data_IF_955014796780
#
_entry.id   IF_955014796780
#
_cell.length_a   1.000
_cell.length_b   1.000
_cell.length_c   1.000
_cell.angle_alpha   90.00
_cell.angle_beta   90.00
_cell.angle_gamma   90.00
#
_symmetry.space_group_name_H-M   'P 1'
#
loop_
_entity.id
_entity.type
_entity.pdbx_description
1 polymer ?
#
# COMPACT_ATOMS: atom_id res chain seq x y z
N UNK A 1 15.78 25.97 1.99
CA UNK A 1 16.77 25.39 1.98
C UNK A 1 18.14 25.50 1.83
N UNK A 2 18.04 26.86 2.07
CA UNK A 2 19.75 27.57 2.52
C UNK A 2 20.21 27.03 3.85
N UNK A 3 18.96 26.77 4.81
CA UNK A 3 19.95 26.62 5.94
C UNK A 3 20.63 24.64 6.35
N UNK A 4 19.41 24.20 5.37
CA UNK A 4 20.38 22.97 5.03
C UNK A 4 21.28 22.40 4.02
N UNK A 5 21.66 23.63 3.23
CA UNK A 5 23.01 23.90 2.85
C UNK A 5 24.01 24.16 3.53
N UNK A 6 23.71 24.83 4.62
CA UNK A 6 25.05 25.33 5.66
C UNK A 6 25.11 24.31 6.68
N UNK A 7 23.99 23.49 6.97
CA UNK A 7 23.64 22.47 7.95
C UNK A 7 24.60 21.53 7.62
N UNK A 8 24.83 20.92 6.20
CA UNK A 8 25.73 19.87 5.64
C UNK A 8 26.96 20.49 6.04
N UNK A 9 27.94 21.57 6.05
CA UNK A 9 28.94 22.09 6.13
C UNK A 9 29.26 21.99 7.66
N UNK A 10 28.52 21.82 8.55
CA UNK A 10 28.19 21.72 10.07
C UNK A 10 28.24 20.33 10.63
N UNK A 11 28.24 19.18 9.63
CA UNK A 11 28.07 17.71 10.23
C UNK A 11 26.81 17.02 10.39
N UNK A 12 26.97 15.50 10.44
CA UNK A 12 25.70 15.16 10.64
C UNK A 12 24.93 14.89 11.74
N UNK A 13 25.20 15.62 12.68
CA UNK A 13 24.36 15.95 13.33
C UNK A 13 23.11 17.38 13.17
N UNK A 14 24.12 17.99 12.49
CA UNK A 14 23.48 19.31 12.45
C UNK A 14 22.53 19.32 11.18
N UNK A 15 23.03 18.64 10.23
CA UNK A 15 21.37 18.08 9.39
C UNK A 15 20.48 17.23 9.50
N UNK A 16 20.65 16.30 10.56
CA UNK A 16 19.18 15.77 11.00
C UNK A 16 18.46 17.05 11.90
N UNK A 17 19.30 17.49 12.55
CA UNK A 17 18.35 18.59 13.34
C UNK A 17 17.58 19.30 12.31
N UNK A 18 18.45 19.98 11.26
CA UNK A 18 17.66 20.99 10.21
C UNK A 18 16.88 20.45 9.48
N UNK A 19 16.97 18.92 9.16
CA UNK A 19 16.29 18.28 8.30
C UNK A 19 14.80 17.96 9.58
N UNK A 20 15.02 17.72 10.40
CA UNK A 20 13.50 17.95 11.48
C UNK A 20 12.59 18.61 11.40
N UNK A 21 13.15 19.93 11.62
CA UNK A 21 12.58 21.19 11.65
C UNK A 21 11.78 21.46 10.35
N UNK A 22 12.46 21.14 8.94
CA UNK A 22 12.19 21.33 7.79
C UNK A 22 11.32 20.60 7.53
N UNK A 23 11.28 19.21 8.03
CA UNK A 23 9.93 18.08 7.60
C UNK A 23 9.18 18.67 8.40
N UNK A 24 8.69 19.09 9.92
CA UNK A 24 7.95 20.01 10.59
C UNK A 24 7.40 20.66 10.30
N UNK A 25 8.09 21.64 9.51
CA UNK A 25 7.06 22.71 9.11
C UNK A 25 6.59 22.06 7.76
N UNK A 26 6.53 20.90 6.63
CA UNK A 26 5.87 20.61 5.58
C UNK A 26 5.47 19.87 6.00
N UNK A 27 5.13 19.27 7.34
CA UNK A 27 3.77 18.25 8.03
C UNK A 27 3.16 19.60 8.56
N UNK A 28 3.15 20.89 8.68
CA UNK A 28 1.87 21.98 9.15
C UNK A 28 1.30 22.02 7.39
N UNK A 29 1.94 22.15 6.45
CA UNK A 29 1.43 22.23 5.25
C UNK A 29 0.72 21.45 4.36
N UNK A 30 0.68 19.95 5.42
CA UNK A 30 0.14 18.81 4.68
C UNK A 30 1.20 18.61 3.42
N UNK A 31 2.03 18.64 3.30
CA UNK A 31 3.28 18.20 2.36
C UNK A 31 3.91 17.44 1.98
N UNK A 32 3.57 16.51 3.14
CA UNK A 32 4.01 14.79 3.24
C UNK A 32 5.03 14.13 2.56
N UNK A 33 4.77 14.62 0.75
CA UNK A 33 5.83 13.49 -0.25
C UNK A 33 6.92 14.85 -0.13
N UNK A 34 7.28 15.91 0.11
CA UNK A 34 7.90 16.84 0.23
C UNK A 34 8.56 16.56 1.52
N UNK A 35 8.48 16.19 2.61
CA UNK A 35 9.02 15.75 3.92
C UNK A 35 9.22 14.91 3.53
N UNK A 36 9.20 13.66 3.07
CA UNK A 36 9.63 12.42 3.08
C UNK A 36 10.77 12.52 2.26
N UNK A 37 10.89 13.30 1.41
CA UNK A 37 11.77 13.75 0.56
C UNK A 37 13.08 14.61 1.28
N UNK A 38 12.74 15.46 2.23
CA UNK A 38 13.83 15.82 3.05
C UNK A 38 14.59 14.69 3.96
N UNK A 39 13.64 13.87 4.37
CA UNK A 39 14.14 13.04 5.22
C UNK A 39 14.59 11.94 4.58
N UNK A 40 14.42 11.60 3.38
CA UNK A 40 15.30 10.12 2.53
C UNK A 40 16.67 11.33 1.69
N UNK A 41 16.44 12.84 1.95
CA UNK A 41 17.71 12.66 1.54
C UNK A 41 18.97 13.49 2.19
N UNK A 42 18.18 13.68 3.74
CA UNK A 42 19.16 14.57 4.82
C UNK A 42 19.38 13.53 5.88
N UNK A 43 18.65 12.57 6.45
CA UNK A 43 18.86 11.66 7.12
C UNK A 43 17.55 11.81 7.83
N UNK A 44 17.54 10.74 8.86
CA UNK A 44 16.39 10.07 9.78
C UNK A 44 17.09 9.88 11.56
N UNK A 45 16.28 10.30 12.59
CA UNK A 45 16.77 9.83 14.27
C UNK A 45 15.96 8.98 14.63
N UNK A 46 16.15 8.30 15.57
CA UNK A 46 15.31 7.62 16.37
C UNK A 46 14.29 8.27 17.64
N UNK A 47 14.82 8.93 17.92
CA UNK A 47 14.04 9.88 18.69
C UNK A 47 12.03 9.88 18.72
N UNK A 48 11.76 9.61 20.07
CA UNK A 48 10.46 9.03 19.71
C UNK A 48 9.40 10.19 18.96
N UNK A 49 9.38 11.58 18.97
CA UNK A 49 9.14 12.61 18.27
C UNK A 49 9.41 12.55 16.57
N UNK A 50 10.21 12.24 16.19
CA UNK A 50 10.69 11.96 14.75
C UNK A 50 10.02 10.64 14.35
N UNK A 51 10.28 9.63 14.87
CA UNK A 51 9.03 8.21 14.66
C UNK A 51 7.64 8.90 14.60
N UNK A 52 7.22 9.94 15.63
CA UNK A 52 6.17 10.13 14.95
C UNK A 52 5.69 10.76 13.64
N UNK A 53 6.29 11.40 13.41
CA UNK A 53 6.31 12.20 11.88
C UNK A 53 6.56 11.51 11.22
N UNK A 54 7.51 10.16 11.19
CA UNK A 54 7.88 9.38 9.81
C UNK A 54 6.54 8.30 9.95
N UNK A 55 5.76 8.04 10.53
CA UNK A 55 4.74 7.51 11.06
C UNK A 55 3.34 8.27 10.41
N UNK A 56 3.60 9.54 10.60
CA UNK A 56 2.39 10.49 10.01
C UNK A 56 2.57 10.13 8.59
N UNK A 57 3.61 10.99 8.12
CA UNK A 57 4.05 10.63 6.55
C UNK A 57 3.71 9.96 5.73
N UNK A 58 3.81 9.08 6.34
CA UNK A 58 4.10 7.22 5.94
C UNK A 58 2.46 7.14 5.80
N UNK A 59 1.75 6.93 6.53
CA UNK A 59 -0.07 6.76 6.36
C UNK A 59 -0.42 7.71 5.38
N UNK A 60 0.01 9.11 5.61
CA UNK A 60 -0.86 10.14 4.89
C UNK A 60 -0.88 9.98 3.37
N UNK A 61 0.88 9.62 3.02
CA UNK A 61 1.33 9.07 1.56
C UNK A 61 0.37 7.85 1.32
N UNK A 62 0.21 6.69 2.24
CA UNK A 62 -0.07 5.53 2.00
C UNK A 62 -1.32 5.44 1.64
N UNK A 63 -2.16 6.16 2.36
CA UNK A 63 -3.67 6.46 2.42
C UNK A 63 -4.25 7.28 1.53
N UNK A 64 -3.80 8.43 1.07
CA UNK A 64 -4.09 9.31 -0.07
C UNK A 64 -4.01 8.74 -1.62
N UNK A 65 -3.39 7.00 -1.68
CA UNK A 65 -3.14 6.60 -2.62
C UNK A 65 -2.43 7.73 -3.95
N UNK A 66 -2.91 6.91 -4.72
CA UNK A 66 -2.36 8.34 -6.12
C UNK A 66 -2.96 8.99 -5.99
N UNK A 67 -2.93 10.38 -5.31
CA UNK A 67 -3.48 11.46 -5.39
C UNK A 67 -3.12 12.49 -6.41
N UNK A 68 -3.31 12.11 -7.24
CA UNK A 68 -3.02 12.91 -8.36
C UNK A 68 -3.20 14.49 -8.42
N UNK A 69 -1.90 14.75 -8.39
CA UNK A 69 -1.54 16.14 -8.45
C UNK A 69 -2.09 17.03 -9.53
N UNK A 70 -2.97 16.26 -10.35
CA UNK A 70 -3.79 17.10 -11.46
C UNK A 70 -5.22 17.15 -11.14
N UNK A 71 -5.59 18.20 -10.39
CA UNK A 71 -7.00 18.57 -10.92
C UNK A 71 -7.20 18.96 -12.53
N UNK A 72 -8.09 18.10 -13.10
CA UNK A 72 -8.22 18.01 -14.75
C UNK A 72 -8.44 16.83 -15.01
N UNK A 73 -10.07 17.16 -15.45
CA UNK A 73 -10.92 16.04 -16.12
C UNK A 73 -10.57 14.74 -16.89
N UNK A 74 -10.55 13.88 -16.79
CA UNK A 74 -10.78 12.47 -18.03
C UNK A 74 -9.66 12.05 -17.83
N UNK A 75 -10.05 10.35 -17.71
CA UNK A 75 -9.39 9.16 -17.26
C UNK A 75 -8.08 9.45 -16.78
N UNK A 76 -7.87 9.29 -15.35
CA UNK A 76 -7.00 9.15 -14.53
C UNK A 76 -6.13 7.74 -15.04
N UNK A 77 -4.88 7.51 -16.06
CA UNK A 77 -3.97 6.50 -16.00
C UNK A 77 -3.46 7.08 -14.07
N UNK A 78 -3.53 5.60 -12.94
CA UNK A 78 -3.28 6.11 -12.30
C UNK A 78 -1.19 6.42 -12.31
N UNK A 79 -1.15 7.86 -11.72
CA UNK A 79 0.53 8.02 -11.72
C UNK A 79 1.09 7.82 -10.51
N UNK A 80 2.04 6.86 -10.50
CA UNK A 80 2.83 5.93 -9.31
C UNK A 80 2.69 7.34 -8.07
N UNK A 81 2.54 6.93 -7.07
CA UNK A 81 2.50 7.46 -6.03
C UNK A 81 4.15 7.62 -5.87
N UNK A 82 4.66 9.28 -5.09
CA UNK A 82 5.46 9.77 -4.66
C UNK A 82 6.30 8.61 -3.77
N UNK A 83 6.30 7.22 -4.01
CA UNK A 83 7.01 6.19 -3.23
C UNK A 83 8.50 6.29 -3.08
N UNK A 84 9.18 6.70 -4.40
CA UNK A 84 11.04 6.84 -4.03
C UNK A 84 11.37 7.26 -2.49
N UNK A 85 10.67 8.43 -2.52
CA UNK A 85 11.13 9.46 -1.28
C UNK A 85 10.50 8.64 0.01
N UNK A 86 9.32 8.09 0.19
CA UNK A 86 8.86 7.61 0.77
C UNK A 86 9.47 5.82 1.18
N UNK A 87 9.83 5.42 0.59
CA UNK A 87 10.64 3.94 0.35
C UNK A 87 11.84 4.28 1.27
N UNK A 88 12.48 5.49 0.48
CA UNK A 88 13.97 5.84 1.05
C UNK A 88 14.27 6.12 2.45
N UNK A 89 13.21 6.98 2.85
CA UNK A 89 13.18 7.68 3.77
C UNK A 89 12.94 6.57 5.22
N UNK A 90 11.85 5.69 4.51
CA UNK A 90 11.25 4.24 5.81
C UNK A 90 12.48 3.25 6.06
N UNK A 91 12.97 3.03 4.91
CA UNK A 91 14.52 2.23 4.57
C UNK A 91 15.92 3.07 6.02
N UNK A 92 15.90 4.26 5.76
CA UNK A 92 16.96 4.55 6.51
C UNK A 92 16.49 4.59 8.14
N UNK A 93 14.54 5.05 8.48
CA UNK A 93 14.70 4.66 9.85
C UNK A 93 14.18 3.66 9.84
N UNK A 94 13.92 2.37 9.24
CA UNK A 94 14.76 0.74 9.80
C UNK A 94 15.71 0.33 10.02
N UNK A 95 16.74 0.89 9.25
CA UNK A 95 18.00 0.64 9.42
C UNK A 95 19.10 1.33 10.77
N UNK A 96 18.64 2.63 10.76
CA UNK A 96 18.89 3.05 12.15
C UNK A 96 18.25 2.52 13.44
N UNK A 97 17.09 1.83 13.15
CA UNK A 97 16.67 1.61 14.38
C UNK A 97 16.99 -0.25 14.65
N UNK A 98 17.14 -0.98 13.70
CA UNK A 98 18.24 -2.22 14.02
C UNK A 98 19.41 -1.91 14.43
N UNK A 99 20.18 -0.69 13.96
CA UNK A 99 21.19 -0.83 14.21
C UNK A 99 21.13 -0.24 15.95
N UNK A 100 20.14 0.52 16.29
CA UNK A 100 20.00 0.98 17.72
C UNK A 100 19.72 -0.43 18.55
N UNK A 101 19.08 -1.16 17.91
CA UNK A 101 18.69 -2.36 18.94
C UNK A 101 16.90 -2.20 19.48
N UNK A 102 16.70 -1.45 18.94
CA UNK A 102 14.95 -0.59 18.73
C UNK A 102 14.26 -1.90 18.63
N UNK A 103 13.61 -2.94 19.25
CA UNK A 103 12.41 -3.49 19.36
C UNK A 103 11.11 -3.00 18.52
N UNK A 104 11.02 -1.52 18.58
CA UNK A 104 9.43 -1.18 17.82
C UNK A 104 9.73 -1.00 16.19
N UNK A 105 10.84 -1.48 15.71
CA UNK A 105 11.04 -1.36 14.20
C UNK A 105 10.12 -2.21 13.11
N UNK A 106 9.28 -2.83 14.08
CA UNK A 106 8.15 -3.92 13.26
C UNK A 106 7.32 -3.41 12.64
N UNK A 107 6.68 -2.07 13.26
CA UNK A 107 5.49 -0.99 12.22
C UNK A 107 5.99 -0.38 11.17
N UNK A 108 7.51 0.16 11.15
CA UNK A 108 8.03 0.59 10.14
C UNK A 108 9.08 -0.04 8.71
N UNK A 109 9.36 -1.88 9.09
CA UNK A 109 9.00 -2.74 8.60
C UNK A 109 7.89 -2.94 7.42
N UNK A 110 7.13 -2.73 8.41
CA UNK A 110 5.20 -3.32 8.07
C UNK A 110 4.92 -1.88 6.59
N UNK A 111 5.20 -0.65 7.35
CA UNK A 111 4.75 0.36 6.40
C UNK A 111 6.11 0.52 5.04
N UNK A 112 7.34 0.47 5.10
CA UNK A 112 8.40 -0.50 3.86
C UNK A 112 7.99 -1.41 3.08
N UNK A 113 7.35 -2.19 4.01
CA UNK A 113 6.69 -3.49 3.03
C UNK A 113 6.07 -2.87 2.11
N UNK A 114 4.28 -2.29 2.75
CA UNK A 114 3.52 -1.66 1.94
C UNK A 114 3.99 -1.05 0.80
N UNK A 115 5.03 0.30 1.09
CA UNK A 115 5.67 0.67 0.13
C UNK A 115 6.34 0.18 -1.21
N UNK A 116 6.80 -1.04 -0.53
CA UNK A 116 7.26 -1.98 -1.64
C UNK A 116 6.36 -2.63 -2.50
N UNK A 117 5.26 -2.97 -1.91
CA UNK A 117 4.34 -3.46 -2.73
C UNK A 117 3.60 -2.55 -3.52
N UNK A 118 2.99 -1.35 -2.92
CA UNK A 118 2.71 -0.80 -3.97
C UNK A 118 3.75 -0.29 -5.26
N UNK A 119 4.84 -0.40 -4.97
CA UNK A 119 5.46 -0.11 -5.93
C UNK A 119 6.03 -0.98 -6.97
N UNK A 120 5.58 -2.40 -6.64
CA UNK A 120 5.54 -3.76 -6.98
C UNK A 120 4.67 -3.73 -8.29
N UNK A 121 3.55 -3.23 -7.26
CA UNK A 121 2.33 -3.38 -8.53
C UNK A 121 2.26 -2.47 -9.87
N UNK A 122 2.70 -1.42 -10.31
CA UNK A 122 3.33 -0.54 -10.80
C UNK A 122 4.28 -1.16 -11.47
N UNK A 123 5.31 -2.20 -11.01
CA UNK A 123 6.51 -2.70 -11.89
C UNK A 123 5.32 -3.77 -12.95
N UNK A 124 4.82 -4.36 -11.91
CA UNK A 124 3.86 -5.50 -12.58
C UNK A 124 2.82 -5.01 -13.69
N UNK A 125 2.49 -3.85 -13.49
CA UNK A 125 1.95 -2.83 -14.53
C UNK A 125 2.31 -2.81 -16.26
N UNK A 126 3.46 -2.30 -15.82
CA UNK A 126 4.40 -1.85 -17.06
C UNK A 126 4.96 -3.14 -17.63
N UNK A 127 5.11 -4.17 -16.89
CA UNK A 127 5.77 -5.18 -17.26
C UNK A 127 4.27 -6.26 -18.12
N UNK A 128 3.12 -6.04 -17.38
CA UNK A 128 2.18 -6.43 -18.62
C UNK A 128 2.01 -7.67 -17.39
N UNK A 129 2.16 -7.83 -16.51
CA UNK A 129 2.57 -9.04 -15.46
C UNK A 129 1.54 -9.24 -14.62
N UNK A 130 0.20 -9.79 -15.54
CA UNK A 130 -0.94 -9.89 -14.86
C UNK A 130 -1.23 -11.04 -13.77
N UNK A 131 -0.69 -11.93 -13.40
CA UNK A 131 -0.72 -13.16 -12.34
C UNK A 131 -0.09 -12.42 -11.10
N UNK A 132 1.41 -11.68 -11.48
CA UNK A 132 2.47 -10.79 -10.49
C UNK A 132 1.10 -9.67 -9.82
N UNK A 133 0.59 -8.87 -10.79
CA UNK A 133 -0.23 -8.23 -10.16
C UNK A 133 -1.54 -8.85 -9.06
N UNK A 134 -2.20 -9.51 -9.71
CA UNK A 134 -3.28 -10.41 -8.86
C UNK A 134 -2.82 -10.44 -7.56
N UNK A 135 -1.72 -11.23 -7.82
CA UNK A 135 -1.13 -11.77 -6.17
C UNK A 135 -0.44 -10.41 -5.24
N UNK A 136 0.19 -9.42 -5.57
CA UNK A 136 -0.01 -7.97 -5.29
C UNK A 136 -0.81 -7.43 -4.32
N UNK A 137 -1.68 -6.99 -5.51
CA UNK A 137 -3.12 -6.95 -4.87
C UNK A 137 -3.69 -7.57 -3.97
N UNK A 138 -4.07 -8.48 -4.01
CA UNK A 138 -4.53 -9.39 -3.04
C UNK A 138 -4.21 -9.68 -1.81
N UNK A 139 -2.29 -9.80 -2.02
CA UNK A 139 -1.50 -9.75 -0.54
C UNK A 139 -2.10 -8.12 0.11
N UNK A 140 -2.24 -7.30 -0.68
CA UNK A 140 -2.40 -5.65 -0.26
C UNK A 140 -3.40 -5.95 0.78
N UNK A 141 -4.66 -6.90 1.03
CA UNK A 141 -5.86 -6.95 1.52
C UNK A 141 -5.50 -7.49 2.94
N UNK A 142 -4.01 -7.42 3.61
CA UNK A 142 -3.46 -7.85 4.91
C UNK A 142 -2.93 -6.46 5.41
N UNK A 143 -3.38 -5.30 4.93
CA UNK A 143 -2.54 -4.30 5.06
C UNK A 143 -4.22 -2.84 5.17
N UNK A 144 -5.21 -3.25 5.57
CA UNK A 144 -6.52 -2.56 5.19
C UNK A 144 -6.13 -1.01 6.54
N UNK A 145 -5.62 -1.25 7.73
CA UNK A 145 -5.09 -0.39 8.43
C UNK A 145 -4.43 0.51 8.20
N UNK A 146 -3.43 0.25 7.12
CA UNK A 146 -2.69 1.45 6.68
C UNK A 146 -2.95 2.05 5.39
N UNK A 147 -3.72 0.96 4.39
CA UNK A 147 -4.06 1.28 2.89
C UNK A 147 -5.74 1.85 3.16
N UNK A 148 -6.00 2.24 2.25
CA UNK A 148 -7.77 2.46 1.78
C UNK A 148 -8.23 1.01 1.58
N UNK A 149 -9.00 0.45 2.40
CA UNK A 149 -10.22 -0.36 2.57
C UNK A 149 -10.56 -0.58 0.59
N UNK A 150 -11.61 0.46 0.23
CA UNK A 150 -12.31 0.43 -0.80
C UNK A 150 -11.20 0.20 -2.08
N UNK A 151 -10.18 1.28 -2.11
CA UNK A 151 -9.18 0.66 -3.59
C UNK A 151 -8.85 -0.56 -3.25
N UNK A 152 -8.56 -1.16 -2.17
CA UNK A 152 -7.76 -2.32 -1.62
C UNK A 152 -8.55 -3.62 -2.67
N UNK A 153 -9.78 -3.47 -2.21
CA UNK A 153 -10.67 -4.58 -2.27
C UNK A 153 -11.09 -4.34 -4.00
N UNK A 154 -11.30 -3.05 -4.31
CA UNK A 154 -11.33 -2.88 -5.91
C UNK A 154 -10.38 -2.97 -6.67
N UNK A 155 -9.01 -2.76 -5.93
CA UNK A 155 -7.75 -3.36 -6.97
C UNK A 155 -7.79 -4.83 -6.51
N UNK A 156 -8.02 -5.61 -6.37
CA UNK A 156 -7.69 -7.38 -6.01
C UNK A 156 -9.09 -7.73 -6.76
N UNK A 157 -10.07 -7.54 -6.59
CA UNK A 157 -11.39 -7.74 -7.03
C UNK A 157 -10.98 -7.76 -9.02
N UNK A 158 -10.78 -6.71 -9.32
CA UNK A 158 -10.76 -6.01 -11.17
C UNK A 158 -9.06 -7.27 -11.17
N UNK A 159 -7.87 -7.20 -10.27
CA UNK A 159 -7.15 -8.53 -11.05
C UNK A 159 -7.49 -9.98 -11.36
N UNK A 160 -8.48 -10.22 -10.23
CA UNK A 160 -8.90 -11.09 -10.08
C UNK A 160 -10.14 -11.62 -11.48
N UNK A 161 -10.98 -10.90 -11.58
CA UNK A 161 -11.52 -10.59 -13.08
C UNK A 161 -10.74 -10.65 -14.34
N UNK A 162 -9.44 -9.95 -14.55
CA UNK A 162 -8.52 -9.88 -15.39
C UNK A 162 -8.34 -11.81 -16.03
N UNK A 163 -8.44 -12.29 -14.98
CA UNK A 163 -7.77 -13.74 -15.12
C UNK A 163 -9.11 -14.78 -15.54
N UNK A 164 -10.10 -13.94 -15.13
CA UNK A 164 -11.93 -15.08 -15.97
C UNK A 164 -11.38 -16.23 -14.91
N UNK A 165 -12.16 -16.95 -15.75
CA UNK A 165 -12.42 -18.72 -14.79
C UNK A 165 -12.66 -18.54 -13.37
N UNK A 166 -11.75 -19.42 -12.98
CA UNK A 166 -11.80 -19.66 -11.30
C UNK A 166 -11.42 -18.33 -10.78
N UNK A 167 -10.86 -17.13 -11.25
CA UNK A 167 -10.65 -15.62 -10.46
C UNK A 167 -11.45 -15.16 -10.66
N UNK A 168 -12.96 -15.29 -11.15
CA UNK A 168 -14.07 -14.56 -10.99
C UNK A 168 -14.83 -15.01 -9.75
N UNK A 169 -14.66 -16.23 -9.44
CA UNK A 169 -15.08 -16.47 -7.74
C UNK A 169 -14.46 -15.59 -6.50
N UNK A 170 -13.05 -15.30 -6.77
CA UNK A 170 -12.30 -14.36 -5.54
C UNK A 170 -12.75 -13.12 -6.16
N UNK A 171 -13.06 -13.38 -7.64
CA UNK A 171 -12.93 -11.46 -8.18
C UNK A 171 -14.89 -11.03 -7.35
N UNK A 172 -15.77 -11.61 -7.32
CA UNK A 172 -16.93 -11.67 -6.97
C UNK A 172 -16.92 -11.17 -5.71
N UNK A 173 -16.05 -11.83 -4.86
CA UNK A 173 -16.00 -11.66 -3.41
C UNK A 173 -15.52 -10.58 -2.89
N UNK A 174 -14.47 -9.88 -3.76
CA UNK A 174 -13.61 -8.99 -3.61
C UNK A 174 -14.40 -7.53 -3.91
N UNK A 175 -15.55 -7.78 -4.86
CA UNK A 175 -15.84 -6.57 -5.53
C UNK A 175 -16.85 -6.45 -4.99
N UNK A 176 -18.05 -7.56 -4.00
CA UNK A 176 -19.20 -6.94 -3.25
C UNK A 176 -18.40 -6.63 -1.94
N UNK A 177 -17.65 -7.31 -1.87
CA UNK A 177 -16.67 -6.40 0.04
C UNK A 177 -16.37 -4.85 -0.61
N UNK A 178 -16.45 -4.74 -1.53
CA UNK A 178 -16.16 -3.49 -2.18
C UNK A 178 -17.37 -2.50 -1.99
N UNK A 179 -18.17 -3.07 -2.78
CA UNK A 179 -19.62 -2.40 -2.38
C UNK A 179 -20.34 -2.15 -1.06
N UNK A 180 -20.39 -3.22 -0.25
CA UNK A 180 -20.26 -2.50 0.69
C UNK A 180 -18.98 -1.77 1.77
N UNK A 181 -18.52 -1.54 1.25
CA UNK A 181 -17.55 -0.26 1.75
C UNK A 181 -17.46 0.93 1.23
N UNK A 182 -18.57 0.93 -0.12
CA UNK A 182 -18.86 1.95 -0.77
C UNK A 182 -20.10 2.48 0.22
N UNK A 183 -21.22 1.76 0.63
CA UNK A 183 -22.46 1.79 0.70
C UNK A 183 -22.25 2.76 2.32
N UNK A 184 -21.33 2.03 3.19
CA UNK A 184 -20.61 2.28 4.19
C UNK A 184 -20.16 3.33 4.31
N UNK A 185 -19.02 4.13 3.54
CA UNK A 185 -18.83 5.29 3.43
C UNK A 185 -19.42 6.33 3.05
N UNK A 186 -20.71 6.00 2.16
CA UNK A 186 -21.68 7.03 1.79
C UNK A 186 -22.80 7.14 3.25
N UNK A 187 -22.68 6.32 4.10
CA UNK A 187 -23.57 6.44 5.28
C UNK A 187 -22.17 7.17 6.23
N UNK A 188 -21.41 7.56 5.94
CA UNK A 188 -20.20 8.25 7.40
C UNK A 188 -19.78 7.47 8.13
N UNK A 189 -19.71 6.14 7.97
CA UNK A 189 -19.49 5.23 9.02
C UNK A 189 -17.62 5.36 8.99
N UNK A 190 -16.83 5.20 10.13
CA UNK A 190 -15.92 5.40 10.40
C UNK A 190 -14.86 4.43 10.15
N UNK A 191 -15.70 3.28 10.27
CA UNK A 191 -15.14 1.62 10.69
C UNK A 191 -15.76 0.78 10.09
N UNK A 192 -14.99 -0.75 9.96
CA UNK A 192 -15.66 -1.88 8.94
C UNK A 192 -16.68 -2.16 10.01
N UNK A 193 -16.66 -1.67 11.30
CA UNK A 193 -17.38 -2.60 12.57
C UNK A 193 -19.18 -3.31 12.08
N UNK A 194 -19.38 -2.55 10.89
CA UNK A 194 -20.95 -2.61 10.29
C UNK A 194 -20.65 -3.84 9.04
N UNK A 195 -20.07 -4.09 8.76
CA UNK A 195 -19.81 -4.93 7.40
C UNK A 195 -19.78 -6.54 7.81
N UNK A 196 -20.60 -7.21 7.16
CA UNK A 196 -20.48 -8.65 7.22
C UNK A 196 -19.48 -9.16 6.83
N UNK A 197 -18.77 -10.30 7.97
CA UNK A 197 -17.33 -10.83 7.33
C UNK A 197 -17.06 -12.48 6.88
N UNK A 198 -18.35 -12.73 6.78
CA UNK A 198 -18.86 -14.30 6.88
C UNK A 198 -18.13 -15.13 5.43
N UNK A 199 -17.55 -14.14 4.70
CA UNK A 199 -17.00 -14.20 3.29
C UNK A 199 -15.20 -14.51 3.86
N UNK A 200 -15.18 -14.23 4.52
CA UNK A 200 -13.48 -13.77 5.06
C UNK A 200 -13.00 -14.39 6.51
N UNK A 201 -14.12 -15.26 6.84
CA UNK A 201 -14.04 -16.14 7.48
C UNK A 201 -12.32 -17.08 7.44
N UNK A 202 -11.33 -17.37 8.57
CA UNK A 202 -10.82 -18.52 8.66
C UNK A 202 -9.35 -17.72 7.21
N UNK A 203 -9.53 -16.63 7.04
CA UNK A 203 -8.15 -15.44 6.43
C UNK A 203 -7.64 -14.99 7.09
N UNK A 204 -6.45 -14.81 6.31
CA UNK A 204 -5.53 -13.65 6.97
C UNK A 204 -5.85 -11.84 6.89
N UNK A 205 -7.02 -11.80 6.12
CA UNK A 205 -7.40 -10.34 5.81
C UNK A 205 -8.42 -9.70 7.24
N UNK A 206 -8.07 -8.75 7.41
CA UNK A 206 -8.44 -8.23 8.65
C UNK A 206 -10.12 -7.69 8.72
N UNK A 207 -10.91 -7.91 10.02
CA UNK A 207 -11.99 -7.82 9.83
C UNK A 207 -12.20 -6.19 10.51
N UNK A 208 -11.22 -5.52 11.10
CA UNK A 208 -11.00 -4.37 11.71
C UNK A 208 -10.18 -3.28 11.32
N UNK A 209 -10.76 -2.69 10.61
CA UNK A 209 -10.06 -1.40 9.42
C UNK A 209 -11.18 -0.07 9.77
N UNK A 210 -10.33 0.80 9.40
CA UNK A 210 -11.04 2.13 9.28
C UNK A 210 -11.76 2.05 7.96
N UNK A 211 -12.40 2.83 7.67
CA UNK A 211 -13.06 3.39 6.44
C UNK A 211 -12.68 4.55 5.98
N UNK A 212 -12.13 4.62 4.38
CA UNK A 212 -11.31 5.86 3.87
C UNK A 212 -12.43 7.07 4.20
N UNK A 213 -11.97 8.47 4.19
CA UNK A 213 -13.10 9.59 4.44
C UNK A 213 -13.63 10.24 3.08
N UNK A 214 -13.16 9.45 1.87
CA UNK A 214 -13.52 9.95 0.71
C UNK A 214 -13.25 8.28 -0.52
N UNK A 215 -14.53 8.46 -1.16
CA UNK A 215 -14.37 7.26 -1.97
C UNK A 215 -13.14 7.03 -2.80
N UNK A 216 -12.65 6.24 -3.07
CA UNK A 216 -11.78 6.19 -4.19
C UNK A 216 -11.94 5.88 -5.66
N UNK A 217 -13.13 5.63 -6.25
CA UNK A 217 -13.72 5.89 -7.35
C UNK A 217 -15.01 7.05 -7.48
N UNK A 218 -15.06 7.86 -8.54
CA UNK A 218 -16.40 8.15 -8.94
C UNK A 218 -17.39 7.03 -9.34
N UNK A 219 -18.27 8.19 -8.71
CA UNK A 219 -20.03 7.27 -8.95
C UNK A 219 -20.21 6.51 -10.49
N UNK A 220 -19.87 7.31 -11.46
CA UNK A 220 -20.34 6.73 -12.64
C UNK A 220 -19.09 5.29 -12.88
N UNK A 221 -17.95 5.31 -12.49
CA UNK A 221 -16.92 3.60 -12.13
C UNK A 221 -17.65 2.77 -11.31
N UNK A 222 -18.33 3.38 -9.81
CA UNK A 222 -19.20 2.91 -9.16
C UNK A 222 -19.93 2.06 -9.68
N UNK A 223 -20.48 2.20 -10.13
CA UNK A 223 -22.11 1.98 -11.37
C UNK A 223 -21.75 0.81 -12.16
N UNK A 224 -20.34 1.19 -13.22
CA UNK A 224 -20.18 -0.13 -13.52
C UNK A 224 -19.24 -1.50 -12.44
N UNK A 225 -19.21 -1.36 -11.11
CA UNK A 225 -18.58 -2.41 -10.54
C UNK A 225 -20.07 -3.29 -10.22
N UNK A 226 -20.73 -2.03 -9.92
CA UNK A 226 -22.26 -2.68 -9.10
C UNK A 226 -22.53 -3.65 -10.69
N UNK A 227 -22.51 -3.03 -11.87
CA UNK A 227 -23.14 -3.95 -12.63
C UNK A 227 -22.78 -4.69 -12.73
N UNK A 228 -21.33 -5.21 -13.01
CA UNK A 228 -20.36 -6.37 -13.02
C UNK A 228 -21.05 -7.58 -11.83
N UNK A 229 -20.90 -7.35 -10.66
CA UNK A 229 -21.05 -7.66 -9.48
C UNK A 229 -22.93 -8.53 -10.06
N UNK A 230 -23.52 -7.68 -10.13
CA UNK A 230 -24.83 -8.03 -10.46
C UNK A 230 -24.51 -9.10 -12.04
N UNK A 231 -23.95 -9.32 -12.96
CA UNK A 231 -23.67 -10.17 -13.97
C UNK A 231 -23.11 -11.21 -13.13
N UNK A 232 -22.43 -11.15 -12.29
CA UNK A 232 -21.65 -12.15 -11.38
C UNK A 232 -22.08 -13.08 -10.61
N UNK A 233 -23.40 -12.11 -10.10
CA UNK A 233 -24.69 -12.88 -9.37
C UNK A 233 -25.53 -13.75 -9.91
N UNK A 234 -25.88 -13.64 -11.74
CA UNK A 234 -26.81 -14.33 -12.24
C UNK A 234 -26.13 -15.16 -12.99
N UNK A 235 -24.37 -15.41 -12.94
CA UNK A 235 -23.75 -16.21 -13.68
C UNK A 235 -24.09 -17.85 -12.65
N UNK A 236 -24.03 -18.87 -13.38
CA UNK A 236 -24.63 -20.44 -12.59
C UNK A 236 -23.44 -20.94 -12.59
N UNK A 237 -22.04 -19.90 -13.35
CA UNK A 237 -20.61 -20.45 -13.45
C UNK A 237 -19.82 -20.23 -12.03
N UNK A 238 -19.89 -18.88 -11.90
CA UNK A 238 -19.38 -17.67 -10.71
C UNK A 238 -20.40 -18.52 -8.87
N UNK A 239 -19.25 -18.81 -8.69
CA UNK A 239 -19.74 -18.67 -7.24
C UNK A 239 -18.77 -17.59 -6.18
N UNK A 240 -19.73 -17.09 -5.32
CA UNK A 240 -19.19 -16.11 -4.13
C UNK A 240 -18.20 -16.80 -3.46
N UNK A 241 -17.24 -17.00 -3.38
CA UNK A 241 -16.50 -18.04 -2.91
C UNK A 241 -14.80 -17.55 -2.51
N UNK A 242 -14.30 -17.62 -1.68
CA UNK A 242 -12.88 -17.64 -1.74
C UNK A 242 -12.54 -19.09 -1.77
N UNK A 243 -11.19 -19.28 -3.20
CA UNK A 243 -10.39 -20.08 -2.93
C UNK A 243 -9.20 -19.72 -1.77
N UNK A 244 -9.33 -20.71 -0.22
CA UNK A 244 -8.61 -20.46 0.46
C UNK A 244 -6.91 -21.17 0.57
N UNK A 245 -6.54 -22.07 -0.12
CA UNK A 245 -5.75 -22.87 -0.68
C UNK A 245 -4.36 -21.49 -1.56
N UNK A 246 -5.64 -20.80 -2.56
CA UNK A 246 -5.21 -19.87 -3.74
C UNK A 246 -4.68 -18.75 -2.66
N UNK A 247 -5.51 -18.29 -2.13
CA UNK A 247 -4.94 -17.48 -1.01
C UNK A 247 -4.00 -17.30 0.27
N UNK A 248 -4.04 -18.77 0.76
CA UNK A 248 -2.89 -18.74 1.64
C UNK A 248 -1.71 -19.17 0.66
N UNK A 249 -1.42 -19.25 -0.24
CA UNK A 249 -0.55 -19.77 -1.21
C UNK A 249 0.36 -18.06 -1.50
N UNK A 250 -0.65 -17.31 -2.00
CA UNK A 250 -0.36 -15.72 -2.41
C UNK A 250 0.34 -15.45 -1.02
N UNK A 251 -0.33 -14.88 0.35
CA UNK A 251 0.25 -14.47 1.64
C UNK A 251 1.23 -15.27 2.04
N UNK A 252 1.23 -16.86 1.89
CA UNK A 252 2.50 -17.43 2.33
C UNK A 252 3.88 -16.71 1.64
N UNK A 253 3.75 -16.76 0.20
CA UNK A 253 4.50 -16.07 -1.06
C UNK A 253 5.12 -15.04 -0.57
N UNK A 254 3.73 -13.73 0.00
CA UNK A 254 4.07 -12.53 0.32
C UNK A 254 5.52 -12.56 1.09
N UNK A 255 5.16 -13.28 2.33
CA UNK A 255 6.21 -12.99 3.16
C UNK A 255 7.76 -13.79 2.60
N UNK A 256 7.27 -15.48 2.00
CA UNK A 256 8.95 -15.30 1.73
C UNK A 256 9.84 -14.04 0.92
N UNK A 257 8.82 -13.22 -0.53
CA UNK A 257 9.55 -12.32 -0.77
C UNK A 257 9.96 -11.56 0.36
N UNK A 258 9.01 -10.57 0.82
CA UNK A 258 9.39 -9.70 1.89
C UNK A 258 10.17 -10.02 2.77
N UNK A 259 10.31 -11.20 3.64
CA UNK A 259 11.63 -11.73 4.11
C UNK A 259 13.14 -11.81 3.27
N UNK A 260 13.07 -12.40 2.06
CA UNK A 260 14.15 -12.16 0.98
C UNK A 260 14.60 -10.72 0.77
N UNK A 261 13.68 -10.00 0.78
CA UNK A 261 14.15 -8.46 0.76
C UNK A 261 14.67 -7.51 1.48
N UNK A 262 14.17 -7.43 2.82
CA UNK A 262 14.17 -6.94 4.07
C UNK A 262 15.79 -7.72 4.60
N UNK A 263 16.14 -8.90 4.50
CA UNK A 263 17.34 -9.57 4.96
C UNK A 263 18.29 -9.80 4.03
N UNK A 264 18.20 -9.37 2.87
CA UNK A 264 19.07 -9.75 1.46
C UNK A 264 19.11 -11.61 1.76
N UNK A 265 18.86 -11.90 0.42
CA UNK A 265 18.91 -13.67 0.24
C UNK A 265 17.98 -13.78 -1.01
N UNK A 266 18.14 -15.37 -1.48
CA UNK A 266 16.82 -15.89 -2.52
C UNK A 266 15.39 -16.20 -2.08
N UNK A 267 14.56 -15.86 -2.39
CA UNK A 267 13.18 -15.87 -2.16
C UNK A 267 12.94 -17.64 -2.69
N UNK A 268 13.55 -18.47 -1.57
CA UNK A 268 13.18 -20.02 -1.93
C UNK A 268 11.61 -20.40 -1.60
N UNK A 269 10.85 -20.80 -2.59
CA UNK A 269 9.50 -20.78 -2.14
C UNK A 269 8.84 -19.61 -3.08
N UNK A 270 9.12 -18.75 -3.35
CA UNK A 270 8.45 -17.27 -4.07
C UNK A 270 8.71 -17.50 -5.72
N UNK A 271 7.72 -17.41 -6.64
CA UNK A 271 7.87 -17.37 -7.74
C UNK A 271 9.18 -16.53 -8.63
N UNK A 272 9.70 -16.38 -9.25
CA UNK A 272 11.49 -16.42 -9.87
C UNK A 272 10.71 -14.75 -10.27
N UNK A 273 9.30 -15.03 -11.18
CA UNK A 273 8.50 -13.22 -11.51
C UNK A 273 8.22 -12.73 -10.37
N UNK A 274 7.76 -12.84 -9.52
CA UNK A 274 6.79 -12.07 -8.80
C UNK A 274 8.42 -11.37 -7.74
N UNK A 275 9.33 -12.32 -7.37
CA UNK A 275 10.35 -11.84 -6.78
C UNK A 275 11.01 -11.47 -7.24
N UNK A 276 11.08 -10.75 -9.12
CA UNK A 276 11.83 -9.93 -9.66
C UNK A 276 11.48 -8.81 -9.94
N UNK A 277 10.01 -8.76 -9.86
CA UNK A 277 9.15 -7.52 -9.60
C UNK A 277 9.20 -6.85 -8.54
N UNK A 278 9.14 -7.44 -7.04
CA UNK A 278 9.24 -7.01 -6.12
C UNK A 278 10.83 -6.18 -6.25
N UNK A 279 11.61 -7.39 -5.93
CA UNK A 279 13.36 -6.41 -6.65
C UNK A 279 13.27 -5.53 -7.26
N UNK A 280 12.56 -5.48 -8.75
CA UNK A 280 12.71 -4.10 -9.19
C UNK A 280 12.26 -2.97 -8.60
N UNK A 281 11.16 -2.89 -8.09
CA UNK A 281 10.44 -2.36 -7.29
C UNK A 281 11.99 -1.85 -6.05
N UNK A 282 12.06 -2.16 -5.26
CA UNK A 282 13.19 -1.81 -4.15
C UNK A 282 14.13 -1.44 -5.01
N UNK A 283 14.61 -2.06 -5.80
CA UNK A 283 16.05 -1.71 -6.69
C UNK A 283 16.15 -0.20 -7.25
N UNK A 284 15.02 0.58 -7.43
CA UNK A 284 14.80 2.08 -7.42
C UNK A 284 14.60 2.86 -5.95
N UNK A 285 15.09 2.79 -5.27
CA UNK A 285 15.16 3.64 -4.29
C UNK A 285 16.29 4.56 -4.32
N UNK A 286 17.03 4.65 -5.37
CA UNK A 286 18.17 5.63 -5.72
C UNK A 286 18.16 6.88 -5.28
#
# INVERSE_FOLDING_TARGET
EAALQLATQQGPHMLVKYATLHGAYLLQQDQYVQAAAVFARHGTSTQPPNLQMYRRIAKEILSRGTESQTQGAGGAEPGAPPLPSLRAMLHKVVLCMRQGGDEGHGEFERLLWIAHLTAAQAVAAERGAADASKRLAVAMLRYLREVPADRAFYEAGMACKAQGGEGLNMGFVFLNRYLDITEAVEEHEPHSTSLDNSDFANTEIPFDFPLPEQQFLGEAEREKVRDFVLELSMNANVQQALNHDELHAIFSEADVVRDACMRGGRAAGASDELFSIVQAAVGQIS
#
